data_IF_078867567805
#
_entry.id   IF_078867567805
#
_cell.length_a   1.000
_cell.length_b   1.000
_cell.length_c   1.000
_cell.angle_alpha   90.00
_cell.angle_beta   90.00
_cell.angle_gamma   90.00
#
_symmetry.space_group_name_H-M   'P 1'
#
loop_
_entity.id
_entity.type
_entity.pdbx_description
1 polymer ?
#
# COMPACT_ATOMS: atom_id res chain seq x y z
N UNK A 1 -1.97 -14.63 -15.82
CA UNK A 1 -1.25 -13.55 -14.55
C UNK A 1 -0.95 -15.06 -13.88
N UNK A 2 0.15 -14.25 -13.43
CA UNK A 2 1.04 -14.94 -11.97
C UNK A 2 -0.11 -14.63 -11.13
N UNK A 3 -0.17 -15.80 -10.02
CA UNK A 3 -1.13 -15.67 -8.89
C UNK A 3 -0.46 -14.14 -8.19
N UNK A 4 0.92 -14.07 -8.32
CA UNK A 4 1.35 -13.10 -7.21
C UNK A 4 2.20 -11.81 -8.22
N UNK A 5 1.53 -10.59 -8.26
CA UNK A 5 1.94 -9.62 -9.21
C UNK A 5 2.31 -8.15 -7.79
N UNK A 6 2.59 -7.70 -7.83
CA UNK A 6 4.58 -8.26 -8.19
C UNK A 6 4.93 -9.26 -7.27
N UNK A 7 6.14 -9.68 -7.58
CA UNK A 7 6.51 -11.15 -7.51
C UNK A 7 7.33 -10.56 -5.88
N UNK A 8 7.23 -11.76 -5.28
CA UNK A 8 8.05 -11.45 -3.51
C UNK A 8 9.20 -11.12 -3.31
N UNK A 9 9.81 -11.45 -4.30
CA UNK A 9 11.46 -11.63 -4.59
C UNK A 9 11.40 -9.69 -4.62
N UNK A 10 11.07 -9.63 -5.58
CA UNK A 10 11.09 -7.80 -5.62
C UNK A 10 10.62 -7.05 -5.10
N UNK A 11 9.67 -7.62 -4.03
CA UNK A 11 9.42 -6.86 -2.56
C UNK A 11 10.40 -7.13 -1.46
N UNK A 12 10.95 -8.03 -1.22
CA UNK A 12 11.82 -8.32 -0.51
C UNK A 12 13.13 -7.22 -0.53
N UNK A 13 13.69 -7.47 -1.83
CA UNK A 13 14.84 -6.54 -2.73
C UNK A 13 14.90 -5.36 -1.70
N UNK A 14 13.31 -4.71 -1.81
CA UNK A 14 12.99 -3.19 -1.70
C UNK A 14 12.85 -3.19 0.22
N UNK A 15 12.72 -4.26 1.06
CA UNK A 15 12.99 -4.14 2.46
C UNK A 15 14.03 -5.17 3.01
N UNK A 16 15.37 -5.05 2.38
CA UNK A 16 16.33 -5.57 3.08
C UNK A 16 16.20 -7.02 3.31
N UNK A 17 15.59 -7.86 2.34
CA UNK A 17 14.85 -9.27 2.63
C UNK A 17 14.23 -9.33 3.74
N UNK A 18 13.79 -8.36 4.74
CA UNK A 18 13.02 -8.94 5.77
C UNK A 18 11.55 -8.64 5.32
N UNK A 19 11.00 -10.00 5.98
CA UNK A 19 9.69 -10.61 5.43
C UNK A 19 8.86 -9.56 6.39
N UNK A 20 8.93 -9.36 7.52
CA UNK A 20 8.66 -9.00 8.78
C UNK A 20 8.43 -6.97 8.41
N UNK A 21 9.40 -6.75 7.97
CA UNK A 21 9.76 -4.73 7.43
C UNK A 21 8.82 -4.91 5.82
N UNK A 22 8.96 -5.95 5.32
CA UNK A 22 7.83 -6.03 4.36
C UNK A 22 6.70 -5.60 4.48
N UNK A 23 6.14 -6.59 5.84
CA UNK A 23 4.79 -6.99 6.20
C UNK A 23 4.39 -5.52 6.51
N UNK A 24 4.99 -4.65 7.55
CA UNK A 24 5.09 -3.93 8.35
C UNK A 24 4.86 -2.49 7.65
N UNK A 25 5.87 -2.55 6.37
CA UNK A 25 5.28 -0.75 5.89
C UNK A 25 4.30 -1.23 4.72
N UNK A 26 3.98 -2.75 4.11
CA UNK A 26 2.79 -2.78 3.04
C UNK A 26 1.84 -2.31 4.35
N UNK A 27 1.08 -2.94 5.35
CA UNK A 27 -0.20 -2.52 6.11
C UNK A 27 0.07 -1.51 6.38
N UNK A 28 0.97 -0.81 6.86
CA UNK A 28 0.79 0.96 6.94
C UNK A 28 0.27 1.41 5.70
N UNK A 29 1.31 1.32 5.11
CA UNK A 29 0.48 2.20 3.40
C UNK A 29 -0.94 1.52 3.21
N UNK A 30 -0.93 0.60 3.34
CA UNK A 30 -2.33 0.09 2.86
C UNK A 30 -3.37 0.69 3.34
N UNK A 31 -3.26 1.08 5.20
CA UNK A 31 -4.27 1.98 5.72
C UNK A 31 -4.56 3.38 4.98
N UNK A 32 -2.69 3.93 5.46
CA UNK A 32 -3.10 5.35 4.13
C UNK A 32 -3.95 5.34 3.67
N UNK A 33 -3.55 4.70 2.13
CA UNK A 33 -4.71 4.20 0.81
C UNK A 33 -5.89 4.42 1.22
N UNK A 34 -5.74 3.13 2.22
CA UNK A 34 -7.85 2.88 2.28
C UNK A 34 -8.12 4.43 2.78
N UNK A 35 -7.36 4.94 4.00
CA UNK A 35 -8.10 6.62 4.18
C UNK A 35 -8.27 7.26 3.23
N UNK A 36 -6.87 7.72 2.86
CA UNK A 36 -7.36 8.34 1.49
C UNK A 36 -8.58 7.75 0.44
N UNK A 37 -9.20 7.13 0.33
CA UNK A 37 -9.80 6.66 -1.17
C UNK A 37 -11.03 6.53 0.05
N UNK A 38 -11.48 6.03 1.19
CA UNK A 38 -12.40 7.19 1.97
C UNK A 38 -12.80 8.38 2.44
N UNK A 39 -11.78 8.86 2.33
CA UNK A 39 -12.39 10.50 1.96
C UNK A 39 -12.54 11.20 0.91
N UNK A 40 -12.11 10.24 -0.36
CA UNK A 40 -12.63 10.63 -1.32
C UNK A 40 -13.88 10.60 -1.71
N UNK A 41 -14.49 9.46 -1.01
CA UNK A 41 -15.53 8.97 -1.14
C UNK A 41 -16.55 9.90 -0.48
N UNK A 42 -16.35 9.81 0.81
CA UNK A 42 -17.20 10.94 1.68
C UNK A 42 -17.59 12.43 1.02
N UNK A 43 -16.34 12.72 0.13
CA UNK A 43 -16.55 13.95 -0.11
C UNK A 43 -17.22 13.68 -1.84
N UNK A 44 -17.26 12.87 -2.34
CA UNK A 44 -17.78 12.42 -3.63
C UNK A 44 -19.70 12.67 -3.58
N UNK A 45 -19.84 11.63 -1.98
CA UNK A 45 -21.24 11.69 -1.73
C UNK A 45 -21.50 12.85 -0.98
N UNK A 46 -20.57 13.49 -0.77
CA UNK A 46 -21.25 15.18 -0.07
C UNK A 46 -21.58 16.21 -1.28
N UNK A 47 -21.08 15.97 -2.37
CA UNK A 47 -21.26 16.77 -3.47
C UNK A 47 -21.74 15.61 -4.47
N UNK A 48 -22.58 14.89 -4.02
CA UNK A 48 -23.85 14.21 -4.94
C UNK A 48 -22.67 13.59 -6.69
N UNK A 49 -21.96 13.59 -6.93
CA UNK A 49 -20.79 12.95 -7.80
C UNK A 49 -20.76 11.69 -7.97
N UNK A 50 -22.13 10.95 -8.63
CA UNK A 50 -22.14 9.53 -9.23
C UNK A 50 -20.71 8.53 -9.64
N UNK A 51 -20.08 9.52 -10.71
CA UNK A 51 -18.63 9.08 -11.66
C UNK A 51 -17.81 9.09 -10.82
N UNK A 52 -17.38 9.81 -9.78
CA UNK A 52 -15.80 9.61 -8.38
C UNK A 52 -16.49 8.41 -8.02
N UNK A 53 -17.74 8.07 -7.12
CA UNK A 53 -17.69 6.94 -6.33
C UNK A 53 -17.48 5.52 -7.05
N UNK A 54 -17.50 5.71 -8.82
CA UNK A 54 -16.99 4.70 -9.46
C UNK A 54 -15.68 4.64 -9.60
N UNK A 55 -15.04 5.90 -9.28
CA UNK A 55 -13.76 5.58 -10.20
C UNK A 55 -13.18 5.46 -8.68
N UNK A 56 -13.27 4.96 -7.70
CA UNK A 56 -12.73 4.51 -6.31
C UNK A 56 -12.33 3.10 -6.46
N UNK A 57 -10.88 2.45 -7.56
CA UNK A 57 -10.82 1.38 -8.29
C UNK A 57 -10.76 0.50 -7.27
N UNK A 58 -11.05 -0.54 -8.56
CA UNK A 58 -11.08 -2.02 -7.71
C UNK A 58 -10.00 -2.92 -7.59
N UNK A 59 -9.01 -2.31 -7.55
CA UNK A 59 -7.50 -3.04 -6.93
C UNK A 59 -7.96 -2.35 -5.23
N UNK A 60 -7.41 -3.37 -4.55
CA UNK A 60 -7.68 -3.75 -3.09
C UNK A 60 -6.25 -3.10 -2.73
N UNK A 61 -6.30 -1.54 -1.88
CA UNK A 61 -5.05 -1.25 -0.98
C UNK A 61 -4.03 -1.71 -0.51
N UNK A 62 -3.76 -2.88 -0.23
CA UNK A 62 -2.61 -3.55 -0.12
C UNK A 62 -2.04 -3.94 -1.47
N UNK A 63 -2.54 -4.38 -2.62
CA UNK A 63 -2.10 -4.53 -3.78
C UNK A 63 -1.52 -3.50 -4.34
N UNK A 64 -2.24 -2.07 -4.22
CA UNK A 64 -1.86 -0.53 -4.62
C UNK A 64 -0.40 -0.34 -3.54
N UNK A 65 -0.57 -0.68 -2.66
CA UNK A 65 0.86 -0.91 -1.46
C UNK A 65 2.04 -1.42 -2.01
N UNK A 66 1.52 -2.51 -2.27
CA UNK A 66 2.88 -3.78 -3.05
C UNK A 66 3.50 -2.95 -4.46
N UNK A 67 2.65 -2.54 -5.47
CA UNK A 67 3.00 -1.73 -6.57
C UNK A 67 4.24 -0.76 -5.86
N UNK A 68 3.62 0.36 -5.63
CA UNK A 68 4.64 1.37 -4.78
C UNK A 68 5.51 0.71 -4.18
N UNK A 69 5.68 -0.04 -2.99
CA UNK A 69 6.82 -0.43 -3.04
C UNK A 69 7.94 -0.85 -3.92
N UNK A 70 7.13 -2.07 -4.81
CA UNK A 70 8.32 -2.61 -5.65
C UNK A 70 8.83 -1.29 -6.89
N UNK A 71 8.21 -0.49 -6.78
CA UNK A 71 8.57 1.20 -7.89
C UNK A 71 9.48 2.11 -6.57
N UNK A 72 9.94 1.58 -5.74
CA UNK A 72 10.51 2.09 -4.64
C UNK A 72 10.12 3.45 -4.45
N UNK A 73 8.51 4.03 -4.16
CA UNK A 73 7.91 4.91 -4.38
C UNK A 73 7.77 4.84 -2.58
N UNK A 74 8.14 3.60 -1.78
CA UNK A 74 7.66 3.49 0.05
C UNK A 74 8.94 3.98 0.34
N UNK A 75 9.09 4.53 1.66
CA UNK A 75 10.98 4.36 2.53
C UNK A 75 9.85 4.55 3.74
N UNK A 76 10.93 3.81 4.56
CA UNK A 76 10.81 3.77 6.01
C UNK A 76 12.13 4.46 6.88
N UNK A 77 11.64 4.86 7.56
CA UNK A 77 13.07 5.04 9.08
C UNK A 77 13.36 4.24 9.43
N UNK A 78 14.45 3.27 9.33
CA UNK A 78 14.86 2.14 10.54
C UNK A 78 14.87 2.46 12.00
N UNK A 79 14.68 3.91 12.11
CA UNK A 79 14.69 4.25 13.82
C UNK A 79 13.41 4.11 14.74
N UNK A 80 12.11 3.72 13.59
CA UNK A 80 11.04 3.48 13.83
C UNK A 80 10.34 2.71 13.90
N UNK A 81 11.14 1.46 12.86
CA UNK A 81 10.66 -0.09 12.99
C UNK A 81 11.71 -0.56 13.81
N UNK A 82 10.89 -1.31 14.51
CA UNK A 82 12.42 -2.59 15.05
C UNK A 82 12.85 -3.36 14.46
N UNK A 83 13.64 -3.33 13.68
CA UNK A 83 14.29 -4.21 12.81
C UNK A 83 15.78 -4.82 13.39
N UNK A 84 16.19 -4.56 14.75
CA UNK A 84 17.30 -5.06 14.99
C UNK A 84 16.81 -6.12 15.95
N UNK A 85 15.76 -6.60 16.43
CA UNK A 85 14.54 -7.15 17.39
C UNK A 85 14.57 -8.42 16.72
N UNK A 86 14.66 -8.80 15.47
CA UNK A 86 14.46 -9.84 14.67
C UNK A 86 15.67 -10.73 13.61
#
# INVERSE_FOLDING_TARGET
MSLIEPKIDQLLEETDNDRFLLCAIASRRAHDINDMLRGQRDRAIQLQTAVEIARASNKKPLSIAFDEISKGEVSWDPATIDAQAH
#
